data_IF_609093118625
#
_entry.id   IF_609093118625
#
_cell.length_a   1.000
_cell.length_b   1.000
_cell.length_c   1.000
_cell.angle_alpha   90.00
_cell.angle_beta   90.00
_cell.angle_gamma   90.00
#
_symmetry.space_group_name_H-M   'P 1'
#
loop_
_entity.id
_entity.type
_entity.pdbx_description
1 polymer ?
#
# COMPACT_ATOMS: atom_id res chain seq x y z
N UNK A 1 -22.42 -18.27 69.45
CA UNK A 1 -23.83 -18.04 68.57
C UNK A 1 -23.25 -16.47 68.04
N UNK A 2 -23.96 -16.41 66.95
CA UNK A 2 -24.00 -14.88 66.69
C UNK A 2 -23.05 -14.55 65.70
N UNK A 3 -22.70 -14.25 64.60
CA UNK A 3 -22.86 -13.41 63.29
C UNK A 3 -21.63 -14.05 62.23
N UNK A 4 -22.22 -14.46 61.73
CA UNK A 4 -21.69 -14.86 60.27
C UNK A 4 -23.17 -14.94 59.36
N UNK A 5 -23.44 -13.74 58.62
CA UNK A 5 -24.39 -14.15 57.67
C UNK A 5 -24.65 -12.40 57.36
N UNK A 6 -23.72 -11.49 56.72
CA UNK A 6 -23.70 -10.05 56.15
C UNK A 6 -22.31 -9.75 55.40
N UNK A 7 -21.65 -10.73 54.88
CA UNK A 7 -20.51 -10.26 53.85
C UNK A 7 -20.44 -11.49 52.46
N UNK A 8 -21.75 -11.34 51.81
CA UNK A 8 -21.93 -12.29 50.93
C UNK A 8 -22.93 -11.32 49.34
N UNK A 9 -22.60 -10.04 49.75
CA UNK A 9 -23.17 -9.29 48.41
C UNK A 9 -22.87 -8.18 48.20
N UNK A 10 -21.13 -8.17 47.79
CA UNK A 10 -20.93 -6.82 46.79
C UNK A 10 -19.42 -7.02 46.21
N UNK A 11 -19.76 -8.85 45.54
CA UNK A 11 -19.18 -9.00 44.28
C UNK A 11 -19.70 -9.46 42.64
N UNK A 12 -20.69 -8.70 42.24
CA UNK A 12 -21.32 -9.21 41.18
C UNK A 12 -21.78 -7.52 40.26
N UNK A 13 -20.50 -6.90 40.32
CA UNK A 13 -20.98 -5.60 39.33
C UNK A 13 -19.36 -5.13 39.14
N UNK A 14 -18.87 -5.97 37.95
CA UNK A 14 -17.34 -5.88 37.25
C UNK A 14 -17.84 -6.55 36.20
N UNK A 15 -19.00 -6.22 35.60
CA UNK A 15 -18.81 -6.83 34.14
C UNK A 15 -17.41 -5.75 33.20
N UNK A 16 -16.56 -6.78 33.47
CA UNK A 16 -15.22 -5.89 32.27
C UNK A 16 -15.57 -5.75 30.87
N UNK A 17 -16.13 -4.49 30.84
CA UNK A 17 -16.21 -4.11 29.48
C UNK A 17 -14.98 -3.86 28.73
N UNK A 18 -15.22 -5.13 28.02
CA UNK A 18 -14.07 -5.93 27.10
C UNK A 18 -13.46 -4.51 26.29
N UNK A 19 -12.26 -4.07 26.60
CA UNK A 19 -11.55 -2.70 26.26
C UNK A 19 -11.10 -3.37 24.64
N UNK A 20 -11.92 -2.12 23.71
CA UNK A 20 -11.78 -2.23 22.19
C UNK A 20 -10.68 -2.43 21.61
N UNK A 21 -10.47 -3.31 20.79
CA UNK A 21 -9.27 -3.27 20.36
C UNK A 21 -8.96 -1.98 19.57
N UNK A 22 -7.07 -1.63 20.07
CA UNK A 22 -6.80 -0.21 19.79
C UNK A 22 -5.78 -0.23 18.27
N UNK A 23 -6.35 0.29 17.29
CA UNK A 23 -5.62 0.49 16.00
C UNK A 23 -4.77 2.18 16.05
N UNK A 24 -3.64 1.72 15.57
CA UNK A 24 -2.60 2.80 15.50
C UNK A 24 -2.48 3.07 13.81
N UNK A 25 -3.48 4.04 13.55
CA UNK A 25 -3.34 4.51 11.97
C UNK A 25 -2.29 5.64 11.58
N UNK A 26 -1.13 5.04 10.78
CA UNK A 26 -0.17 5.63 10.27
C UNK A 26 0.04 6.14 9.02
N UNK A 27 0.28 7.41 8.88
CA UNK A 27 0.18 8.30 7.66
C UNK A 27 1.48 9.44 7.59
N UNK A 28 1.31 9.90 6.44
CA UNK A 28 3.05 10.73 6.11
C UNK A 28 4.15 9.46 5.31
N UNK A 29 5.10 10.03 6.15
CA UNK A 29 5.94 9.57 5.46
C UNK A 29 6.64 10.32 4.58
N UNK A 30 8.18 9.56 4.22
CA UNK A 30 9.65 10.29 3.90
C UNK A 30 9.17 9.94 2.41
N UNK A 31 8.35 9.49 2.12
CA UNK A 31 7.96 9.21 0.33
C UNK A 31 7.48 10.72 -0.04
N UNK A 32 7.41 10.56 -1.28
CA UNK A 32 6.84 11.55 -2.18
C UNK A 32 5.41 11.88 -2.69
N UNK A 33 4.87 10.45 -2.03
CA UNK A 33 3.52 10.16 -1.92
C UNK A 33 2.69 11.04 -0.91
N UNK A 34 3.58 11.16 0.22
CA UNK A 34 3.35 12.07 1.79
C UNK A 34 1.65 12.40 1.68
N UNK A 35 1.54 13.54 0.95
CA UNK A 35 0.52 13.94 0.75
C UNK A 35 -0.61 13.17 0.31
N UNK A 36 -0.63 12.70 -0.25
CA UNK A 36 -1.44 11.41 -1.12
C UNK A 36 -1.84 10.55 0.31
N UNK A 37 -0.55 10.33 1.33
CA UNK A 37 -1.31 9.23 2.66
C UNK A 37 -2.04 10.46 3.68
N UNK A 38 -1.82 11.32 3.56
CA UNK A 38 -2.57 12.22 4.30
C UNK A 38 -4.00 12.56 4.13
N UNK A 39 -4.30 12.17 2.81
CA UNK A 39 -5.89 12.56 2.32
C UNK A 39 -6.17 11.01 2.34
N UNK A 40 -5.70 10.09 2.81
CA UNK A 40 -5.97 8.29 2.49
C UNK A 40 -6.53 8.42 4.24
N UNK A 41 -5.53 9.22 4.79
CA UNK A 41 -5.59 8.58 6.55
C UNK A 41 -6.90 9.85 6.86
N UNK A 42 -7.29 10.94 6.39
CA UNK A 42 -8.44 11.61 6.61
C UNK A 42 -9.36 11.01 5.84
N UNK A 43 -9.87 9.90 5.05
CA UNK A 43 -11.22 9.48 4.94
C UNK A 43 -11.13 7.78 5.64
N UNK A 44 -9.86 7.24 6.15
CA UNK A 44 -10.32 6.30 7.04
C UNK A 44 -10.55 6.54 8.52
N UNK A 45 -9.94 7.53 8.85
CA UNK A 45 -10.28 8.17 9.95
C UNK A 45 -11.92 8.67 10.04
N UNK A 46 -12.20 9.25 9.08
CA UNK A 46 -13.92 9.78 9.21
C UNK A 46 -14.53 8.11 8.99
N UNK A 47 -14.12 7.11 8.41
CA UNK A 47 -15.05 5.71 8.20
C UNK A 47 -14.77 4.67 9.19
N UNK A 48 -13.53 4.92 9.50
CA UNK A 48 -13.41 3.77 10.86
C UNK A 48 -14.25 3.68 11.70
N UNK A 49 -14.88 2.58 12.29
CA UNK A 49 -16.19 2.37 13.11
C UNK A 49 -15.62 2.17 14.59
N UNK A 50 -16.19 3.30 15.41
CA UNK A 50 -15.46 3.43 16.41
C UNK A 50 -16.13 2.58 17.52
N UNK A 51 -17.51 2.12 17.08
CA UNK A 51 -17.85 1.61 17.98
C UNK A 51 -17.09 -0.23 18.11
N UNK A 52 -16.61 -0.37 17.20
CA UNK A 52 -15.51 -1.80 17.34
C UNK A 52 -14.19 -1.27 17.52
N UNK A 53 -13.71 -0.33 17.23
CA UNK A 53 -11.99 0.12 17.21
C UNK A 53 -11.88 1.73 18.08
N UNK A 54 -11.12 1.13 19.09
CA UNK A 54 -10.61 2.31 19.61
C UNK A 54 -8.97 2.79 18.52
N UNK A 55 -9.14 3.97 18.53
CA UNK A 55 -7.78 4.57 17.32
C UNK A 55 -6.92 5.93 17.88
N UNK A 56 -5.59 5.16 17.34
CA UNK A 56 -4.79 6.53 17.76
C UNK A 56 -4.16 6.93 16.18
N UNK A 57 -4.20 7.89 16.04
CA UNK A 57 -3.44 8.48 14.79
C UNK A 57 -2.21 8.50 15.00
N UNK A 58 -1.07 8.48 13.95
CA UNK A 58 0.34 8.92 14.51
C UNK A 58 0.54 9.38 13.10
N UNK A 59 0.90 10.51 12.54
CA UNK A 59 1.59 10.78 11.80
C UNK A 59 3.22 10.86 11.71
N UNK A 60 3.84 10.68 10.19
CA UNK A 60 5.02 10.86 10.11
C UNK A 60 5.65 12.01 9.59
N UNK A 61 5.94 12.65 10.10
CA UNK A 61 6.71 14.11 8.82
C UNK A 61 7.91 13.30 8.02
N UNK A 62 8.32 14.28 7.22
CA UNK A 62 8.75 14.17 5.59
C UNK A 62 10.85 13.79 5.90
N UNK A 63 11.11 14.03 7.57
CA UNK A 63 12.30 13.78 7.86
C UNK A 63 12.38 12.35 8.75
N UNK A 64 10.95 11.50 8.73
CA UNK A 64 10.94 10.74 9.64
C UNK A 64 10.31 10.42 10.96
N UNK A 65 10.39 11.56 11.47
CA UNK A 65 10.03 11.95 12.89
C UNK A 65 8.48 11.12 13.29
N UNK A 66 7.54 10.75 14.45
CA UNK A 66 6.63 9.96 14.32
C UNK A 66 6.23 11.04 15.45
N UNK A 67 4.76 11.25 15.30
CA UNK A 67 3.96 12.47 16.28
C UNK A 67 2.38 12.14 16.20
N UNK A 68 2.17 12.20 17.70
CA UNK A 68 0.31 12.02 17.90
C UNK A 68 0.24 13.19 17.02
N UNK A 69 -1.16 12.81 16.45
CA UNK A 69 -2.31 13.82 16.12
C UNK A 69 -3.85 13.68 16.17
N UNK A 70 -4.63 14.32 16.87
CA UNK A 70 -5.78 14.31 16.75
C UNK A 70 -5.96 13.90 14.97
N UNK A 71 -7.76 13.45 15.30
CA UNK A 71 -8.34 13.59 13.66
C UNK A 71 -8.72 15.45 13.15
N UNK A 72 -8.86 15.90 14.11
CA UNK A 72 -9.17 17.61 13.99
C UNK A 72 -8.14 18.33 13.47
N UNK A 73 -6.94 17.82 13.57
CA UNK A 73 -5.80 18.49 13.45
C UNK A 73 -5.33 18.04 12.23
N UNK A 74 -5.48 16.52 12.22
CA UNK A 74 -5.31 16.62 10.75
C UNK A 74 -6.45 16.93 9.29
N UNK A 75 -7.40 17.20 9.58
CA UNK A 75 -8.44 17.56 9.08
C UNK A 75 -8.68 19.50 9.05
N UNK A 76 -8.18 20.18 9.87
CA UNK A 76 -7.73 21.44 10.20
C UNK A 76 -6.90 22.12 8.56
N UNK A 77 -5.44 20.73 9.33
CA UNK A 77 -4.56 20.86 8.04
C UNK A 77 -4.72 20.62 6.37
N UNK A 78 -5.30 19.51 6.46
CA UNK A 78 -5.97 19.67 4.80
C UNK A 78 -7.13 20.48 4.39
N UNK A 79 -7.91 20.85 5.33
CA UNK A 79 -8.82 22.04 4.63
C UNK A 79 -7.96 23.05 4.52
N UNK A 80 -7.44 23.39 4.56
CA UNK A 80 -6.44 24.88 5.01
C UNK A 80 -5.40 24.19 4.11
N UNK A 81 -4.88 23.23 3.27
CA UNK A 81 -3.75 22.88 2.57
C UNK A 81 -4.25 21.43 1.79
N UNK A 82 -4.68 21.39 1.04
CA UNK A 82 -5.32 19.69 0.13
C UNK A 82 -3.75 19.28 0.40
N UNK A 83 -2.59 19.78 -0.43
CA UNK A 83 -1.40 19.11 -0.51
C UNK A 83 -0.26 19.47 0.39
N UNK A 84 -0.97 19.12 1.96
CA UNK A 84 -0.12 19.19 2.83
C UNK A 84 1.40 18.23 3.39
N UNK A 85 2.71 19.48 4.11
CA UNK A 85 3.28 18.32 4.44
C UNK A 85 3.03 18.33 6.10
N UNK A 86 3.26 17.19 6.86
CA UNK A 86 2.84 17.25 8.15
C UNK A 86 3.76 18.04 8.83
N UNK A 87 3.10 19.31 9.34
CA UNK A 87 4.12 20.13 10.65
C UNK A 87 4.91 19.27 11.91
N UNK A 88 6.09 19.49 12.25
CA UNK A 88 5.98 18.41 13.83
C UNK A 88 4.84 18.91 15.15
N UNK A 89 4.46 17.73 15.63
CA UNK A 89 3.35 17.37 15.90
C UNK A 89 4.21 17.70 17.72
N UNK A 90 2.94 18.05 18.68
CA UNK A 90 3.71 18.18 19.89
C UNK A 90 4.05 17.08 20.78
N UNK A 91 3.72 16.07 20.50
CA UNK A 91 3.88 14.90 20.86
C UNK A 91 4.46 13.94 19.95
N UNK A 92 5.85 13.82 19.94
CA UNK A 92 7.12 12.67 19.51
C UNK A 92 6.16 11.12 20.20
N UNK A 93 6.34 10.50 19.51
CA UNK A 93 6.19 8.67 19.83
C UNK A 93 7.30 7.95 18.76
N UNK A 94 7.39 7.21 19.60
CA UNK A 94 7.97 5.92 19.12
C UNK A 94 7.66 4.65 19.55
N UNK A 95 7.70 3.30 18.76
CA UNK A 95 7.11 2.19 19.11
C UNK A 95 8.53 1.58 20.09
N UNK A 96 8.11 0.32 20.53
CA UNK A 96 8.63 -0.27 21.76
C UNK A 96 9.74 -0.92 20.39
N UNK A 97 10.58 -1.43 20.72
CA UNK A 97 11.32 -2.88 19.74
C UNK A 97 11.37 -4.08 20.69
N UNK A 98 11.18 -3.92 21.84
CA UNK A 98 11.07 -5.40 22.55
C UNK A 98 9.44 -6.46 22.55
N UNK A 99 9.77 -7.02 21.87
CA UNK A 99 9.31 -8.08 21.88
C UNK A 99 7.99 -8.49 22.60
N UNK A 100 6.39 -8.36 22.49
CA UNK A 100 5.87 -8.21 23.72
C UNK A 100 5.19 -7.01 24.49
N UNK A 101 5.90 -5.94 23.68
CA UNK A 101 5.62 -4.60 24.30
C UNK A 101 5.36 -3.75 23.09
N UNK A 102 3.78 -3.38 22.85
CA UNK A 102 2.27 -2.49 22.43
C UNK A 102 2.33 -1.52 22.66
N UNK A 103 2.98 -1.32 24.06
CA UNK A 103 2.42 0.46 24.28
C UNK A 103 3.57 1.50 23.35
N UNK A 104 2.47 2.45 22.87
CA UNK A 104 3.73 3.29 22.22
C UNK A 104 4.22 4.36 23.33
N UNK A 105 5.36 4.92 23.28
CA UNK A 105 6.80 5.25 24.29
C UNK A 105 6.46 6.82 23.49
N UNK A 106 5.45 7.87 24.55
CA UNK A 106 5.51 9.14 24.39
C UNK A 106 7.05 10.14 24.95
N UNK A 107 7.49 10.59 23.85
CA UNK A 107 8.61 11.61 24.56
C UNK A 107 8.18 12.63 25.31
N UNK A 108 8.44 13.52 26.08
CA UNK A 108 8.04 14.45 27.34
C UNK A 108 9.67 15.01 26.94
N UNK A 109 9.37 15.98 26.44
CA UNK A 109 10.94 16.66 26.20
C UNK A 109 10.54 18.36 27.00
N UNK A 110 11.94 18.31 27.49
CA UNK A 110 11.59 19.71 28.00
C UNK A 110 13.37 20.00 27.94
N UNK A 111 13.33 21.72 28.48
CA UNK A 111 14.72 22.46 28.24
C UNK A 111 15.91 21.72 28.89
N UNK A 112 15.27 20.83 30.67
CA UNK A 112 16.00 20.58 31.67
C UNK A 112 16.26 18.98 31.11
N UNK A 113 15.69 18.35 30.11
CA UNK A 113 16.10 16.62 30.10
C UNK A 113 14.83 16.14 29.40
N UNK A 114 14.37 14.95 29.29
CA UNK A 114 13.58 14.10 28.95
C UNK A 114 13.47 13.17 29.05
N UNK A 115 11.74 12.82 29.42
CA UNK A 115 11.54 11.65 29.40
C UNK A 115 10.68 10.41 29.13
N UNK A 116 10.50 9.36 28.82
CA UNK A 116 9.61 8.44 28.10
C UNK A 116 8.73 8.07 29.05
N UNK A 117 7.05 7.96 28.73
CA UNK A 117 5.74 7.69 29.26
C UNK A 117 5.15 6.47 28.25
N UNK A 118 4.61 5.27 28.81
CA UNK A 118 4.08 4.58 27.98
C UNK A 118 3.03 5.15 27.72
N UNK A 119 2.22 5.12 26.46
CA UNK A 119 0.90 5.60 25.79
C UNK A 119 0.32 4.97 25.70
N UNK A 120 -0.56 4.46 24.68
CA UNK A 120 -1.67 3.83 24.69
C UNK A 120 -1.03 2.17 24.28
N UNK A 121 -1.97 1.35 24.71
CA UNK A 121 -1.25 -0.01 23.95
C UNK A 121 -1.65 -0.28 22.53
N UNK A 122 -1.16 -0.70 21.32
CA UNK A 122 -1.81 -1.16 19.84
C UNK A 122 -1.75 -2.40 19.63
N UNK A 123 -3.06 -3.38 19.43
CA UNK A 123 -3.44 -4.46 19.17
C UNK A 123 -3.11 -4.79 17.59
N UNK A 124 -2.81 -3.75 16.95
CA UNK A 124 -2.81 -3.24 15.08
C UNK A 124 -2.22 -2.27 14.86
N UNK A 125 -1.45 -2.28 13.66
CA UNK A 125 -1.30 -1.09 13.16
C UNK A 125 -1.80 -0.89 11.54
N UNK A 126 -2.73 0.02 11.13
CA UNK A 126 -3.04 0.65 10.05
C UNK A 126 -2.28 1.25 9.08
N UNK A 127 -0.79 0.50 8.43
CA UNK A 127 -0.20 1.98 7.92
C UNK A 127 -0.53 2.03 6.85
N UNK A 128 -1.33 3.75 6.12
CA UNK A 128 -1.63 4.06 4.87
C UNK A 128 -0.44 5.17 4.91
N UNK A 129 0.87 4.37 4.01
CA UNK A 129 2.12 5.34 3.94
C UNK A 129 2.44 4.75 2.25
N UNK A 130 2.21 5.32 1.81
CA UNK A 130 2.75 5.21 0.08
C UNK A 130 3.84 5.43 -0.32
N UNK A 131 3.96 4.12 -1.36
CA UNK A 131 5.47 4.25 -1.56
C UNK A 131 6.83 4.10 -1.00
N UNK A 132 7.71 4.16 -1.63
CA UNK A 132 9.22 4.10 -0.63
C UNK A 132 8.79 4.29 1.17
N UNK A 133 9.71 3.20 1.85
CA UNK A 133 9.50 3.08 3.39
C UNK A 133 7.78 2.95 4.37
N UNK A 134 6.99 2.90 2.63
CA UNK A 134 6.12 2.44 3.57
C UNK A 134 5.43 1.02 2.59
N UNK A 135 5.70 1.17 1.46
CA UNK A 135 4.97 -0.32 0.79
C UNK A 135 6.07 -1.40 0.42
N UNK A 136 7.80 -1.61 0.93
CA UNK A 136 8.81 -1.59 0.13
C UNK A 136 9.45 -2.72 1.68
N UNK A 137 8.62 -3.34 2.34
CA UNK A 137 8.95 -4.48 3.73
C UNK A 137 9.60 -3.35 4.64
N UNK A 138 10.31 -2.18 5.09
CA UNK A 138 10.80 -1.21 5.81
C UNK A 138 10.04 -1.21 6.90
N UNK A 139 9.06 -0.39 6.90
CA UNK A 139 7.71 -0.33 7.88
C UNK A 139 7.69 -2.03 8.61
N UNK A 140 7.13 -2.31 7.37
CA UNK A 140 6.76 -4.21 7.90
C UNK A 140 7.62 -4.63 8.69
N UNK A 141 8.77 -4.74 8.20
CA UNK A 141 10.08 -4.97 8.92
C UNK A 141 10.42 -4.31 10.62
N UNK A 142 9.87 -3.06 11.09
CA UNK A 142 10.15 -2.77 12.33
C UNK A 142 9.01 -2.87 12.72
N UNK A 143 7.72 -3.36 12.01
CA UNK A 143 6.74 -3.77 12.95
C UNK A 143 6.56 -5.30 13.60
N UNK A 144 7.40 -6.11 12.51
CA UNK A 144 7.66 -7.19 12.92
C UNK A 144 9.13 -7.46 14.07
N UNK A 145 9.93 -6.66 14.15
CA UNK A 145 10.77 -6.04 15.13
C UNK A 145 9.90 -5.61 16.27
N UNK A 146 9.08 -5.09 16.34
CA UNK A 146 8.20 -4.98 17.49
C UNK A 146 7.00 -5.57 17.91
N UNK A 147 7.07 -6.75 17.13
CA UNK A 147 5.91 -7.93 17.54
C UNK A 147 4.28 -7.07 17.20
N UNK A 148 3.74 -6.03 16.37
CA UNK A 148 2.72 -5.45 16.03
C UNK A 148 2.46 -5.64 14.76
N UNK A 149 1.35 -6.72 15.40
CA UNK A 149 0.46 -7.00 13.81
C UNK A 149 -0.41 -5.42 13.30
N UNK A 150 -0.19 -5.67 12.09
CA UNK A 150 -0.62 -4.72 11.00
C UNK A 150 -1.25 -5.16 9.97
N UNK A 151 -2.54 -4.17 9.28
CA UNK A 151 -3.29 -4.35 8.11
C UNK A 151 -2.24 -4.32 6.64
N UNK A 152 -1.97 -5.48 5.86
CA UNK A 152 -1.40 -5.09 4.50
C UNK A 152 -0.51 -6.44 4.70
N UNK A 153 0.09 -6.45 3.31
CA UNK A 153 1.59 -7.31 3.11
C UNK A 153 2.36 -7.50 3.76
N UNK A 154 3.02 -8.93 4.11
CA UNK A 154 4.18 -9.00 5.14
C UNK A 154 5.51 -8.40 4.54
N UNK A 155 6.83 -8.55 4.86
CA UNK A 155 7.98 -8.12 4.72
C UNK A 155 8.58 -8.27 3.34
N UNK A 156 8.19 -9.87 2.82
CA UNK A 156 8.39 -10.50 1.55
C UNK A 156 7.87 -9.99 0.29
N UNK A 157 6.59 -9.65 0.55
CA UNK A 157 5.39 -9.83 -0.34
C UNK A 157 5.28 -8.11 -0.78
N UNK A 158 6.18 -6.79 0.58
CA UNK A 158 6.19 -5.31 0.21
C UNK A 158 7.49 -5.33 -1.06
N UNK A 159 8.58 -5.97 -0.45
CA UNK A 159 9.74 -5.69 -1.14
C UNK A 159 9.75 -6.50 -2.24
N UNK A 160 9.18 -7.64 -2.77
CA UNK A 160 8.87 -7.93 -3.81
C UNK A 160 8.21 -6.78 -5.11
N UNK A 161 6.71 -7.03 -4.43
CA UNK A 161 5.96 -5.99 -4.89
C UNK A 161 6.13 -4.58 -4.95
N UNK A 162 7.14 -4.16 -4.20
CA UNK A 162 7.90 -2.55 -4.74
C UNK A 162 8.62 -2.74 -6.14
N UNK A 163 9.48 -3.89 -6.25
CA UNK A 163 10.70 -3.87 -7.32
C UNK A 163 10.47 -4.52 -8.35
N UNK A 164 9.85 -3.71 -9.35
CA UNK A 164 9.17 -4.68 -10.97
C UNK A 164 10.19 -5.61 -11.35
N UNK A 165 11.23 -6.06 -11.43
CA UNK A 165 11.70 -6.95 -11.52
C UNK A 165 11.42 -8.06 -10.96
N UNK A 166 11.78 -8.46 -9.70
CA UNK A 166 11.86 -9.49 -8.82
C UNK A 166 10.04 -9.90 -8.76
N UNK A 167 9.05 -8.53 -9.02
CA UNK A 167 7.97 -8.78 -9.22
C UNK A 167 7.44 -9.50 -10.49
N UNK A 168 8.03 -9.21 -11.46
CA UNK A 168 7.87 -9.92 -12.67
C UNK A 168 8.46 -11.85 -12.51
N UNK A 169 9.58 -11.50 -11.67
CA UNK A 169 10.52 -12.95 -12.00
C UNK A 169 9.16 -13.91 -10.69
N UNK A 170 8.40 -13.22 -9.67
CA UNK A 170 7.50 -14.13 -9.16
C UNK A 170 6.50 -14.33 -10.19
N UNK A 171 5.99 -13.35 -10.89
CA UNK A 171 4.87 -13.93 -11.54
C UNK A 171 5.17 -14.77 -12.35
N UNK A 172 6.09 -14.79 -13.23
CA UNK A 172 6.57 -16.01 -14.40
C UNK A 172 6.49 -16.89 -13.46
N UNK A 173 7.17 -17.22 -12.11
CA UNK A 173 7.39 -18.58 -11.84
C UNK A 173 5.90 -18.98 -11.49
N UNK A 174 4.88 -18.46 -10.88
CA UNK A 174 3.72 -18.51 -10.85
C UNK A 174 3.09 -19.09 -12.26
N UNK A 175 3.72 -19.22 -13.73
CA UNK A 175 2.87 -19.48 -14.62
C UNK A 175 2.14 -17.68 -15.07
N UNK A 176 1.77 -16.99 -14.53
CA UNK A 176 1.22 -16.07 -14.74
C UNK A 176 2.18 -14.81 -16.32
N UNK A 177 1.33 -14.95 -17.36
CA UNK A 177 2.18 -14.11 -18.58
C UNK A 177 2.44 -12.29 -18.11
N UNK A 178 3.82 -12.11 -18.42
CA UNK A 178 4.18 -10.79 -18.22
C UNK A 178 4.85 -10.64 -19.96
N UNK A 179 4.60 -8.95 -19.76
CA UNK A 179 5.31 -8.10 -20.85
C UNK A 179 6.65 -8.57 -21.05
N UNK A 180 7.00 -8.36 -22.14
CA UNK A 180 8.56 -8.41 -22.60
C UNK A 180 9.55 -7.31 -21.90
N UNK A 181 10.46 -7.84 -21.21
CA UNK A 181 11.25 -6.85 -20.43
C UNK A 181 12.57 -7.25 -20.59
N UNK A 182 13.23 -6.12 -20.21
CA UNK A 182 14.89 -6.31 -20.20
C UNK A 182 15.19 -5.64 -18.93
N UNK A 183 15.87 -6.23 -17.47
CA UNK A 183 16.66 -5.29 -16.29
C UNK A 183 17.76 -4.91 -16.63
N UNK A 184 18.55 -3.37 -16.65
CA UNK A 184 19.26 -2.62 -16.43
C UNK A 184 20.01 -2.55 -15.54
N UNK A 185 21.68 -2.74 -14.98
CA UNK A 185 22.15 -2.51 -13.61
C UNK A 185 22.69 -1.52 -14.08
N UNK A 186 23.00 -0.49 -13.41
CA UNK A 186 23.90 0.85 -13.30
C UNK A 186 25.36 0.55 -13.94
N UNK A 187 25.90 -0.84 -13.32
CA UNK A 187 27.03 -1.42 -14.02
C UNK A 187 27.01 -1.82 -15.29
N UNK A 188 25.90 -2.31 -15.95
CA UNK A 188 25.95 -2.72 -17.06
C UNK A 188 25.92 -1.59 -18.17
N UNK A 189 24.74 -0.47 -17.55
CA UNK A 189 24.68 0.95 -18.44
C UNK A 189 26.22 1.34 -18.51
N UNK A 190 27.17 1.61 -17.22
CA UNK A 190 28.59 2.25 -17.47
C UNK A 190 29.33 1.36 -18.23
N UNK A 191 29.89 0.18 -18.07
CA UNK A 191 30.47 -0.76 -18.53
C UNK A 191 30.34 -1.16 -19.99
N UNK A 192 28.90 -1.27 -20.35
CA UNK A 192 28.64 -1.99 -22.10
C UNK A 192 26.90 -1.74 -22.46
N UNK A 193 27.51 -0.36 -22.68
CA UNK A 193 25.78 0.64 -23.08
C UNK A 193 25.18 -0.33 -24.02
N UNK A 194 26.10 -1.24 -25.06
CA UNK A 194 26.07 -1.35 -26.33
C UNK A 194 25.36 -2.46 -26.44
N UNK A 195 24.96 -3.06 -25.53
CA UNK A 195 24.75 -4.51 -25.02
C UNK A 195 23.63 -4.36 -24.40
N UNK A 196 22.78 -3.23 -23.56
CA UNK A 196 21.38 -2.75 -23.31
C UNK A 196 20.79 -1.86 -24.29
N UNK A 197 21.74 -1.38 -24.98
CA UNK A 197 20.89 -1.03 -26.10
C UNK A 197 20.18 -2.02 -27.12
N UNK A 198 21.43 -3.52 -27.48
CA UNK A 198 21.00 -4.69 -28.19
C UNK A 198 19.86 -5.39 -27.37
N UNK A 199 19.64 -5.69 -25.91
CA UNK A 199 18.69 -6.14 -25.68
C UNK A 199 17.38 -5.36 -25.61
N UNK A 200 17.28 -3.55 -25.55
CA UNK A 200 16.21 -3.53 -25.78
C UNK A 200 15.61 -2.95 -27.44
N UNK A 201 16.53 -2.98 -27.93
CA UNK A 201 15.97 -3.25 -29.50
C UNK A 201 15.60 -4.49 -29.61
N UNK A 202 15.93 -5.88 -29.12
CA UNK A 202 14.85 -6.87 -29.16
C UNK A 202 13.72 -7.05 -28.72
N UNK A 203 12.92 -5.95 -27.99
CA UNK A 203 11.78 -5.50 -27.18
C UNK A 203 10.93 -5.11 -28.42
N UNK A 204 11.42 -4.39 -29.35
CA UNK A 204 10.90 -3.61 -30.40
C UNK A 204 10.47 -2.00 -30.00
N UNK A 205 9.98 -0.83 -30.51
CA UNK A 205 9.78 0.53 -29.75
C UNK A 205 8.14 0.47 -29.95
N UNK A 206 7.17 0.90 -29.09
CA UNK A 206 7.88 2.08 -27.97
C UNK A 206 8.21 0.61 -27.00
N UNK A 207 9.20 1.30 -25.86
CA UNK A 207 9.49 0.93 -24.53
C UNK A 207 9.04 1.77 -23.61
N UNK A 208 8.84 1.27 -22.54
CA UNK A 208 8.72 2.21 -21.23
C UNK A 208 10.11 1.75 -20.49
N UNK A 209 10.78 2.93 -20.25
CA UNK A 209 12.29 2.72 -19.36
C UNK A 209 11.81 3.49 -17.85
N UNK A 210 11.66 2.64 -17.06
CA UNK A 210 10.95 2.42 -15.49
C UNK A 210 12.40 2.37 -14.37
N UNK A 211 12.04 3.72 -13.34
CA UNK A 211 13.17 2.87 -12.18
C UNK A 211 12.50 1.83 -11.79
N UNK A 212 13.13 0.30 -11.56
CA UNK A 212 12.69 -0.39 -10.78
C UNK A 212 11.85 -0.65 -9.31
N UNK A 213 12.02 0.83 -8.28
CA UNK A 213 11.47 0.60 -7.12
C UNK A 213 11.45 2.13 -6.86
N UNK A 214 10.51 2.36 -7.82
CA UNK A 214 9.28 3.80 -7.94
C UNK A 214 8.14 3.42 -7.82
N UNK A 215 7.25 4.02 -7.08
CA UNK A 215 5.79 4.37 -6.67
C UNK A 215 5.33 5.36 -7.62
N UNK A 216 3.74 5.46 -8.16
CA UNK A 216 3.44 6.72 -8.92
C UNK A 216 3.99 7.16 -10.18
N UNK A 217 4.24 6.35 -11.38
CA UNK A 217 4.78 6.30 -12.25
C UNK A 217 5.93 7.46 -12.22
N UNK A 218 6.65 7.85 -11.02
CA UNK A 218 7.69 8.46 -11.04
C UNK A 218 9.19 8.20 -11.75
N UNK A 219 9.45 8.84 -12.88
CA UNK A 219 10.80 8.76 -13.21
C UNK A 219 10.55 7.80 -14.89
N UNK A 220 9.00 7.36 -15.26
CA UNK A 220 9.29 6.65 -15.96
C UNK A 220 9.11 7.45 -17.65
N UNK A 221 9.75 6.70 -18.27
CA UNK A 221 9.68 7.49 -19.97
C UNK A 221 9.65 6.49 -20.60
N UNK A 222 8.32 6.85 -22.17
CA UNK A 222 8.01 6.25 -23.14
C UNK A 222 9.08 7.28 -23.65
N UNK A 223 9.59 5.94 -24.97
CA UNK A 223 10.47 5.68 -26.02
C UNK A 223 10.07 5.12 -27.14
N UNK A 224 9.83 5.99 -27.81
CA UNK A 224 9.24 5.48 -29.22
C UNK A 224 10.42 4.98 -30.80
N UNK A 225 11.62 5.76 -30.18
CA UNK A 225 12.73 5.89 -31.24
C UNK A 225 14.45 5.25 -30.38
N UNK A 226 14.86 4.36 -30.86
CA UNK A 226 16.48 4.08 -30.20
C UNK A 226 16.93 5.37 -29.99
N UNK A 227 17.04 6.31 -30.61
CA UNK A 227 18.01 7.43 -30.41
C UNK A 227 17.66 8.40 -28.92
N UNK A 228 16.36 8.14 -28.78
CA UNK A 228 16.12 8.68 -27.29
C UNK A 228 16.28 7.56 -26.23
N UNK A 229 16.60 6.95 -26.66
CA UNK A 229 16.82 6.02 -25.13
C UNK A 229 17.68 5.76 -24.26
N UNK A 230 18.62 6.42 -24.74
CA UNK A 230 19.96 6.97 -23.55
C UNK A 230 19.40 8.04 -22.57
N UNK A 231 19.22 9.15 -23.30
CA UNK A 231 17.98 10.05 -22.28
C UNK A 231 17.51 9.71 -21.69
N UNK A 232 16.24 8.83 -21.64
CA UNK A 232 15.23 8.20 -20.87
C UNK A 232 16.16 7.09 -19.79
N UNK A 233 17.15 6.39 -20.17
CA UNK A 233 17.87 5.77 -19.33
C UNK A 233 18.49 6.98 -18.13
N UNK A 234 19.52 7.93 -18.89
CA UNK A 234 19.86 8.83 -17.53
C UNK A 234 18.77 9.52 -16.49
N UNK A 235 17.73 9.75 -17.28
CA UNK A 235 16.74 10.14 -16.47
C UNK A 235 16.11 9.62 -15.53
N UNK A 236 15.85 8.49 -15.61
CA UNK A 236 15.51 7.04 -14.90
C UNK A 236 16.19 6.99 -13.40
N UNK A 237 17.49 6.69 -13.98
CA UNK A 237 18.70 6.43 -13.16
C UNK A 237 18.98 7.81 -12.03
N UNK A 238 18.25 8.73 -12.36
CA UNK A 238 18.04 9.50 -11.21
C UNK A 238 17.30 9.46 -9.90
N UNK A 239 16.62 8.34 -10.55
CA UNK A 239 15.51 8.25 -9.16
C UNK A 239 15.84 6.36 -8.65
N UNK A 240 16.18 5.19 -9.68
CA UNK A 240 17.04 4.05 -9.31
C UNK A 240 18.31 3.53 -10.25
N UNK A 241 19.53 3.13 -9.94
CA UNK A 241 20.05 2.96 -10.18
C UNK A 241 19.64 1.21 -10.93
N UNK A 242 18.71 0.69 -10.77
CA UNK A 242 18.53 -0.70 -11.28
C UNK A 242 16.91 0.07 -11.93
N UNK A 243 16.96 -0.18 -13.57
CA UNK A 243 15.74 0.02 -14.32
C UNK A 243 15.19 -1.32 -14.42
N UNK A 244 14.07 -1.03 -15.39
CA UNK A 244 13.56 -2.32 -15.77
C UNK A 244 12.79 -1.69 -17.27
N UNK A 245 13.07 -1.54 -18.37
CA UNK A 245 12.60 -1.22 -19.78
C UNK A 245 11.73 -2.71 -20.09
N UNK A 246 10.25 -2.11 -20.71
CA UNK A 246 9.13 -2.91 -21.10
C UNK A 246 8.91 -2.73 -22.51
N UNK A 247 8.38 -3.52 -23.39
CA UNK A 247 7.94 -3.24 -24.39
C UNK A 247 6.57 -2.64 -24.48
N UNK A 248 6.06 -1.76 -25.03
CA UNK A 248 4.96 -1.28 -24.97
C UNK A 248 3.54 -2.34 -25.62
N UNK A 249 2.56 -2.60 -23.99
CA UNK A 249 1.60 -3.52 -24.95
C UNK A 249 0.25 -2.74 -25.07
N UNK A 250 -0.05 -2.99 -26.43
CA UNK A 250 -1.62 -2.68 -26.39
C UNK A 250 -2.68 -3.38 -26.23
N UNK A 251 -3.20 -2.51 -24.92
CA UNK A 251 -4.35 -3.03 -24.04
C UNK A 251 -5.12 -2.23 -23.11
N UNK A 252 -6.42 -2.44 -22.53
CA UNK A 252 -6.89 -1.95 -21.71
C UNK A 252 -6.18 -1.95 -20.21
N UNK A 253 -6.35 -0.85 -19.65
CA UNK A 253 -5.97 -1.08 -18.24
C UNK A 253 -7.02 -1.62 -17.25
N UNK A 254 -6.27 -2.51 -16.79
CA UNK A 254 -7.54 -3.42 -15.53
C UNK A 254 -6.77 -3.58 -14.93
N UNK A 255 -7.96 -2.89 -12.98
CA UNK A 255 -7.32 -3.32 -11.64
C UNK A 255 -8.28 -4.49 -11.43
N UNK A 256 -7.88 -5.13 -10.44
CA UNK A 256 -8.32 -6.18 -10.04
C UNK A 256 -7.92 -6.19 -8.47
N UNK A 257 -8.74 -6.03 -7.48
CA UNK A 257 -8.25 -5.71 -6.35
C UNK A 257 -8.40 -7.35 -5.29
N UNK A 258 -7.36 -7.36 -4.42
CA UNK A 258 -7.77 -9.10 -3.90
C UNK A 258 -7.64 -8.38 -2.21
N UNK A 259 -8.28 -9.65 -1.17
CA UNK A 259 -8.33 -9.84 0.25
C UNK A 259 -7.45 -10.78 0.81
N UNK A 260 -6.92 -10.63 1.39
CA UNK A 260 -6.87 -11.93 2.09
C UNK A 260 -7.82 -13.06 2.57
N UNK A 261 -7.88 -13.81 3.22
CA UNK A 261 -8.89 -15.08 3.55
C UNK A 261 -8.85 -14.98 5.51
N UNK A 262 -9.86 -15.21 6.41
CA UNK A 262 -10.06 -15.47 7.18
C UNK A 262 -9.54 -16.82 7.80
N UNK A 263 -9.14 -17.16 8.79
CA UNK A 263 -8.44 -18.15 9.45
C UNK A 263 -7.70 -19.50 8.09
N UNK A 264 -6.77 -18.56 7.69
CA UNK A 264 -6.18 -19.32 6.43
C UNK A 264 -7.32 -19.34 5.66
N UNK A 265 -8.27 -19.21 4.95
CA UNK A 265 -8.77 -19.29 3.91
C UNK A 265 -8.54 -19.23 2.38
N UNK A 266 -8.46 -19.36 1.33
CA UNK A 266 -8.47 -18.48 0.22
C UNK A 266 -8.66 -16.86 0.00
N UNK A 267 -7.72 -16.26 -0.46
CA UNK A 267 -7.81 -14.92 -0.92
C UNK A 267 -9.22 -14.86 -1.93
N UNK A 268 -9.26 -13.54 -1.96
CA UNK A 268 -10.77 -13.42 -2.40
C UNK A 268 -10.52 -12.28 -3.76
N UNK A 269 -10.87 -12.31 -4.89
CA UNK A 269 -10.82 -11.00 -5.69
C UNK A 269 -12.26 -10.38 -5.41
N UNK A 270 -12.34 -8.90 -6.32
CA UNK A 270 -13.52 -8.22 -6.62
C UNK A 270 -13.53 -8.51 -7.76
N UNK A 271 -14.61 -7.37 -8.36
CA UNK A 271 -15.13 -7.50 -9.51
C UNK A 271 -13.85 -6.24 -9.98
N UNK A 272 -13.25 -6.53 -11.28
CA UNK A 272 -12.42 -6.07 -11.61
C UNK A 272 -12.76 -4.09 -12.45
N UNK A 273 -11.96 -2.93 -12.00
CA UNK A 273 -12.14 -2.00 -12.57
C UNK A 273 -11.32 -1.44 -13.47
N UNK A 274 -11.59 -0.44 -14.50
CA UNK A 274 -11.52 -0.34 -15.44
C UNK A 274 -10.67 1.32 -15.68
N UNK A 275 -9.30 1.48 -15.97
CA UNK A 275 -8.75 3.08 -15.70
C UNK A 275 -8.63 3.44 -17.49
N UNK A 276 -9.42 4.47 -17.87
CA UNK A 276 -9.79 5.01 -19.02
C UNK A 276 -9.02 6.50 -18.96
N UNK A 277 -7.62 6.50 -19.80
CA UNK A 277 -7.02 7.65 -19.87
C UNK A 277 -7.55 8.74 -20.71
N UNK A 278 -8.00 9.67 -20.01
CA UNK A 278 -8.08 10.76 -20.92
C UNK A 278 -6.99 11.73 -21.50
N UNK A 279 -6.41 12.02 -22.36
CA UNK A 279 -5.81 13.68 -22.80
C UNK A 279 -4.24 12.99 -22.63
N UNK A 280 -4.07 12.09 -22.25
CA UNK A 280 -2.67 11.59 -22.14
C UNK A 280 -2.31 10.24 -22.46
N UNK A 281 -0.79 10.24 -23.10
CA UNK A 281 0.11 8.52 -23.54
C UNK A 281 -0.40 7.82 -22.29
N UNK A 282 -0.41 8.23 -21.29
CA UNK A 282 -0.06 7.00 -19.98
C UNK A 282 -0.87 7.88 -18.95
N UNK A 283 -1.18 6.59 -17.86
CA UNK A 283 -1.81 7.09 -16.68
C UNK A 283 -0.55 7.18 -15.65
N UNK A 284 0.05 8.86 -15.55
CA UNK A 284 0.96 9.48 -14.83
C UNK A 284 0.30 10.19 -13.67
N UNK A 285 1.63 10.66 -12.80
CA UNK A 285 0.77 11.48 -11.63
C UNK A 285 -0.01 12.29 -11.57
N UNK A 286 0.44 13.07 -12.58
CA UNK A 286 -0.45 14.42 -12.85
C UNK A 286 -1.98 13.74 -13.07
N UNK A 287 -2.52 12.60 -14.09
CA UNK A 287 -3.55 12.40 -14.07
C UNK A 287 -3.93 11.76 -13.12
N UNK A 288 -3.68 10.91 -12.32
CA UNK A 288 -3.82 10.64 -10.86
C UNK A 288 -4.35 11.14 -9.90
N UNK A 289 -3.60 12.28 -9.50
CA UNK A 289 -3.89 13.26 -8.43
C UNK A 289 -4.27 14.35 -8.76
N UNK A 290 -3.62 15.09 -9.56
CA UNK A 290 -3.77 16.41 -9.44
C UNK A 290 -4.69 16.83 -11.11
N UNK A 291 -5.43 16.30 -11.53
CA UNK A 291 -6.47 16.84 -13.16
C UNK A 291 -7.81 15.76 -12.37
N UNK A 292 -8.87 16.61 -12.10
CA UNK A 292 -10.06 16.22 -11.80
C UNK A 292 -10.70 15.57 -13.33
N UNK A 293 -9.86 15.81 -14.58
CA UNK A 293 -10.63 14.82 -15.71
C UNK A 293 -9.12 14.12 -16.34
N UNK A 294 -8.29 13.49 -15.79
CA UNK A 294 -7.34 13.28 -16.14
C UNK A 294 -6.86 11.45 -16.47
N UNK A 295 -8.12 10.73 -15.87
CA UNK A 295 -9.07 9.25 -16.28
C UNK A 295 -10.34 9.13 -16.11
N UNK A 296 -10.82 8.56 -16.43
CA UNK A 296 -12.31 7.79 -16.11
C UNK A 296 -12.27 6.91 -15.64
N UNK A 297 -12.93 6.37 -13.80
CA UNK A 297 -12.63 5.14 -13.55
C UNK A 297 -13.67 4.17 -13.78
N UNK A 298 -14.02 3.13 -14.33
CA UNK A 298 -15.10 2.36 -14.76
C UNK A 298 -15.54 1.34 -13.65
N UNK A 299 -16.60 0.54 -13.10
CA UNK A 299 -16.21 -0.13 -12.25
C UNK A 299 -17.69 -0.66 -11.97
N UNK A 300 -18.09 -1.80 -12.09
CA UNK A 300 -17.36 -3.32 -12.94
C UNK A 300 -16.46 -2.42 -14.05
N UNK A 301 -15.71 -2.96 -14.45
CA UNK A 301 -15.15 -3.02 -15.86
C UNK A 301 -16.00 -3.75 -17.03
N UNK A 302 -16.17 -3.26 -18.40
CA UNK A 302 -17.17 -3.92 -19.19
C UNK A 302 -16.64 -4.63 -19.63
N UNK A 303 -16.33 -5.86 -19.54
CA UNK A 303 -15.49 -6.88 -19.87
C UNK A 303 -16.45 -8.21 -20.07
N UNK A 304 -16.09 -9.58 -21.09
CA UNK A 304 -17.01 -10.54 -20.88
C UNK A 304 -16.54 -11.04 -19.70
N UNK A 305 -17.59 -12.52 -19.52
CA UNK A 305 -17.53 -12.59 -17.91
C UNK A 305 -16.20 -13.76 -17.79
N UNK A 306 -16.38 -14.56 -18.56
CA UNK A 306 -14.87 -15.30 -18.98
C UNK A 306 -13.65 -14.67 -18.85
N UNK A 307 -13.25 -13.53 -19.41
CA UNK A 307 -12.37 -12.31 -19.08
C UNK A 307 -12.31 -12.03 -17.85
N UNK A 308 -13.32 -11.57 -17.08
CA UNK A 308 -13.72 -11.13 -15.47
C UNK A 308 -13.25 -12.03 -14.83
N UNK A 309 -13.40 -13.39 -14.61
CA UNK A 309 -13.15 -14.68 -14.17
C UNK A 309 -11.70 -14.60 -14.47
N UNK A 310 -10.96 -14.94 -15.52
CA UNK A 310 -9.67 -14.65 -15.59
C UNK A 310 -8.85 -13.86 -14.47
N UNK A 311 -9.14 -12.39 -14.66
CA UNK A 311 -8.61 -11.67 -14.02
C UNK A 311 -8.13 -11.70 -12.77
N UNK A 312 -9.37 -12.09 -11.81
CA UNK A 312 -9.96 -12.75 -10.70
C UNK A 312 -9.04 -13.63 -10.49
N UNK A 313 -9.09 -14.69 -10.96
CA UNK A 313 -8.25 -16.15 -10.94
C UNK A 313 -6.48 -15.62 -10.72
N UNK A 314 -6.14 -14.74 -11.86
CA UNK A 314 -5.01 -14.28 -12.09
C UNK A 314 -4.39 -13.26 -10.75
N UNK A 315 -5.37 -12.38 -10.12
CA UNK A 315 -5.26 -11.68 -9.55
C UNK A 315 -4.65 -12.12 -8.04
N UNK A 316 -5.78 -13.56 -7.51
CA UNK A 316 -5.42 -14.46 -6.78
C UNK A 316 -4.05 -15.27 -6.75
N UNK A 317 -3.73 -15.56 -7.96
CA UNK A 317 -2.23 -16.24 -8.02
C UNK A 317 -1.51 -15.51 -8.26
N UNK A 318 -1.36 -13.85 -8.09
CA UNK A 318 -0.57 -13.07 -8.21
C UNK A 318 -0.04 -12.26 -6.91
N UNK A 319 -1.43 -12.53 -6.23
CA UNK A 319 -1.23 -12.28 -4.76
C UNK A 319 -0.58 -13.28 -3.77
N UNK A 320 -0.57 -14.58 -4.42
CA UNK A 320 0.40 -15.74 -4.04
C UNK A 320 1.59 -15.62 -4.24
N UNK A 321 2.05 -15.52 -5.62
CA UNK A 321 3.32 -15.82 -5.67
C UNK A 321 3.98 -14.70 -5.02
N UNK A 322 3.63 -13.75 -4.49
CA UNK A 322 4.60 -12.72 -3.48
C UNK A 322 4.09 -12.55 -2.23
N UNK A 323 3.44 -14.28 -1.94
CA UNK A 323 3.24 -14.07 -0.33
C UNK A 323 2.85 -13.33 0.07
N UNK A 324 1.43 -12.45 -0.43
CA UNK A 324 0.49 -11.68 -0.25
C UNK A 324 -0.90 -11.78 1.06
N UNK A 325 -0.63 -10.83 1.75
CA UNK A 325 -1.37 -10.60 3.08
C UNK A 325 -2.09 -9.62 3.17
N UNK A 326 -3.61 -9.99 3.74
CA UNK A 326 -4.38 -8.38 4.13
C UNK A 326 -5.38 -8.10 2.42
N UNK A 327 -4.31 -6.76 1.76
CA UNK A 327 -4.42 -6.40 0.71
C UNK A 327 -3.55 -6.25 -0.41
N UNK A 328 -4.14 -6.46 -1.66
CA UNK A 328 -3.41 -5.65 -2.67
C UNK A 328 -4.28 -5.44 -3.75
N UNK A 329 -3.78 -4.61 -4.67
CA UNK A 329 -4.54 -4.51 -5.99
C UNK A 329 -3.01 -5.10 -7.11
N UNK A 330 -4.10 -5.97 -7.75
CA UNK A 330 -3.72 -6.20 -8.76
C UNK A 330 -3.95 -5.64 -10.93
N UNK A 331 -2.71 -5.30 -11.15
CA UNK A 331 -3.12 -4.28 -12.45
C UNK A 331 -2.19 -4.88 -13.43
N UNK A 332 -3.46 -4.82 -14.53
CA UNK A 332 -3.04 -6.04 -15.99
C UNK A 332 -3.65 -5.11 -17.39
N UNK A 333 -3.20 -5.64 -18.00
CA UNK A 333 -3.36 -5.30 -19.70
C UNK A 333 -4.17 -6.60 -20.09
N UNK A 334 -5.33 -5.89 -20.57
CA UNK A 334 -6.22 -6.96 -21.59
C UNK A 334 -6.66 -6.70 -22.91
N UNK A 335 -5.70 -7.22 -23.76
CA UNK A 335 -5.30 -6.86 -24.90
C UNK A 335 -6.73 -6.69 -25.33
N UNK A 336 -6.88 -6.58 -27.48
CA UNK A 336 -7.88 -6.36 -27.96
C UNK A 336 -8.47 -8.01 -28.57
N UNK A 337 -7.37 -9.22 -28.23
CA UNK A 337 -8.07 -10.47 -28.62
C UNK A 337 -7.99 -10.96 -27.01
N UNK A 338 -8.50 -10.13 -25.82
CA UNK A 338 -8.70 -10.69 -24.49
C UNK A 338 -7.83 -11.64 -23.82
N UNK A 339 -6.33 -11.78 -24.38
CA UNK A 339 -4.94 -12.20 -23.64
C UNK A 339 -5.20 -11.10 -22.05
N UNK A 340 -4.91 -11.65 -20.65
CA UNK A 340 -4.71 -11.04 -19.78
C UNK A 340 -3.00 -11.25 -19.30
N UNK A 341 -2.78 -9.68 -19.42
CA UNK A 341 -1.01 -9.92 -19.04
C UNK A 341 -1.27 -9.25 -17.62
N UNK A 342 -0.07 -9.52 -16.51
CA UNK A 342 -0.05 -8.60 -15.57
C UNK A 342 1.06 -7.67 -16.09
N UNK A 343 0.68 -6.45 -14.80
CA UNK A 343 1.66 -5.88 -15.34
C UNK A 343 2.70 -5.28 -13.80
N UNK A 344 1.72 -5.14 -13.00
CA UNK A 344 2.21 -4.65 -11.52
C UNK A 344 1.27 -5.09 -10.42
N UNK A 345 1.93 -5.45 -9.11
CA UNK A 345 1.07 -5.42 -7.72
C UNK A 345 1.17 -4.83 -6.87
N UNK A 346 -0.01 -4.00 -6.03
CA UNK A 346 0.13 -2.90 -4.90
C UNK A 346 0.03 -3.04 -4.15
N UNK A 347 0.94 -3.12 -2.70
CA UNK A 347 0.46 -3.73 -1.74
C UNK A 347 0.14 -2.65 -0.94
N UNK A 348 -0.17 -1.58 -1.17
CA UNK A 348 -0.75 -0.59 -0.19
C UNK A 348 -1.58 0.35 -1.71
N UNK A 349 -2.27 -0.28 -2.11
CA UNK A 349 -3.11 0.56 -3.01
C UNK A 349 -3.62 1.84 -2.42
N UNK A 350 -4.25 2.97 -3.60
CA UNK A 350 -4.68 3.90 -3.12
C UNK A 350 -6.28 3.62 -2.52
N UNK A 351 -6.22 4.17 -0.97
CA UNK A 351 -7.95 3.85 -0.19
C UNK A 351 -8.67 4.75 -0.08
N UNK A 352 -8.12 5.91 -0.37
CA UNK A 352 -9.86 6.71 -0.45
C UNK A 352 -11.24 5.95 -1.37
N UNK A 353 -12.27 6.72 -0.24
CA UNK A 353 -13.60 6.45 -1.21
C UNK A 353 -13.61 6.47 -2.33
N UNK A 354 -13.04 7.10 -3.89
CA UNK A 354 -13.04 7.27 -4.77
C UNK A 354 -12.03 6.51 -5.48
N UNK A 355 -10.82 5.95 -4.48
CA UNK A 355 -9.49 5.34 -5.00
C UNK A 355 -10.30 4.00 -5.68
N UNK A 356 -9.37 3.59 -6.99
CA UNK A 356 -10.16 2.39 -7.44
C UNK A 356 -10.25 0.91 -6.73
N UNK A 357 -9.38 0.89 -5.47
CA UNK A 357 -9.50 -0.32 -4.60
C UNK A 357 -10.65 -0.54 -4.04
N UNK A 358 -11.59 0.78 -3.28
CA UNK A 358 -12.37 0.11 -2.36
C UNK A 358 -13.70 0.75 -3.43
N UNK A 359 -13.77 1.25 -4.40
CA UNK A 359 -14.55 0.84 -5.39
C UNK A 359 -14.95 -0.06 -5.98
N UNK A 360 -13.67 -1.24 -6.28
CA UNK A 360 -14.10 -2.32 -6.63
C UNK A 360 -14.93 -3.45 -5.47
N UNK A 361 -14.29 -3.12 -4.18
CA UNK A 361 -14.85 -4.00 -3.42
C UNK A 361 -16.49 -3.25 -3.05
N UNK A 362 -16.66 -2.18 -3.43
CA UNK A 362 -18.18 -1.70 -3.47
C UNK A 362 -19.21 -2.23 -4.44
N UNK A 363 -18.35 -2.25 -5.61
CA UNK A 363 -19.20 -3.12 -6.54
C UNK A 363 -19.30 -4.48 -6.46
N UNK A 364 -18.53 -5.12 -5.14
CA UNK A 364 -18.59 -6.44 -5.12
C UNK A 364 -19.33 -6.65 -3.80
N UNK A 365 -20.49 -5.64 -3.73
CA UNK A 365 -20.92 -5.65 -2.22
C UNK A 365 -20.46 -5.65 -0.76
N UNK A 366 -18.85 -4.91 -0.84
CA UNK A 366 -18.50 -4.87 -0.02
C UNK A 366 -18.10 -3.25 0.63
N UNK A 367 -19.08 -2.34 1.13
CA UNK A 367 -18.82 -0.97 1.27
C UNK A 367 -17.35 -0.62 2.12
N UNK A 368 -17.16 0.70 1.68
CA UNK A 368 -15.97 1.19 2.76
C UNK A 368 -15.36 0.85 3.80
N UNK A 369 -16.43 1.66 4.75
CA UNK A 369 -16.66 0.81 6.15
C UNK A 369 -16.33 -0.34 6.84
N UNK A 370 -17.02 -1.30 6.10
CA UNK A 370 -17.00 -2.31 6.25
C UNK A 370 -15.78 -3.56 5.50
N UNK A 371 -15.08 -2.96 4.78
CA UNK A 371 -13.60 -3.12 4.07
C UNK A 371 -12.41 -2.65 4.91
N UNK A 372 -12.67 -1.63 5.85
CA UNK A 372 -11.91 -1.15 6.56
C UNK A 372 -11.78 -2.17 8.33
N UNK A 373 -13.33 -2.31 8.42
CA UNK A 373 -13.26 -3.64 9.70
C UNK A 373 -12.57 -4.83 8.71
N UNK A 374 -12.96 -5.47 7.84
CA UNK A 374 -12.65 -6.74 7.31
C UNK A 374 -10.53 -7.06 7.43
N UNK A 375 -10.45 -5.42 6.85
CA UNK A 375 -8.57 -5.39 7.17
C UNK A 375 -8.44 -5.25 8.34
N UNK A 376 -9.00 -4.90 9.48
CA UNK A 376 -8.60 -4.50 10.62
C UNK A 376 -8.79 -6.02 11.43
N UNK A 377 -9.68 -6.79 10.80
CA UNK A 377 -10.06 -7.96 11.65
C UNK A 377 -9.16 -8.81 11.22
N UNK A 378 -8.93 -9.18 9.45
CA UNK A 378 -7.30 -10.12 8.75
C UNK A 378 -6.27 -9.55 9.63
N UNK A 379 -5.71 -8.32 9.82
CA UNK A 379 -4.76 -7.88 10.66
C UNK A 379 -4.54 -8.64 12.06
N UNK A 380 -5.24 -8.45 12.98
CA UNK A 380 -5.77 -8.96 14.27
C UNK A 380 -5.78 -10.89 14.29
N UNK A 381 -6.02 -11.47 13.18
CA UNK A 381 -5.85 -12.55 13.36
C UNK A 381 -4.03 -13.16 13.05
N UNK A 382 -3.78 -12.00 12.59
CA UNK A 382 -2.14 -12.17 12.00
C UNK A 382 -1.64 -12.63 12.99
N UNK A 383 -0.41 -13.63 13.02
CA UNK A 383 0.25 -14.25 14.09
C UNK A 383 1.46 -13.30 14.30
N UNK A 384 2.10 -13.29 15.55
CA UNK A 384 3.25 -12.74 15.84
C UNK A 384 4.51 -13.23 16.52
N UNK A 385 5.50 -13.03 15.97
CA UNK A 385 6.89 -13.41 16.40
C UNK A 385 7.57 -14.66 15.25
N UNK A 386 7.90 -15.51 15.58
CA UNK A 386 8.55 -16.20 14.49
C UNK A 386 7.82 -17.29 13.86
N UNK A 387 7.87 -16.69 12.60
CA UNK A 387 7.01 -17.81 11.56
C UNK A 387 7.13 -18.75 10.78
#
# INVERSE_FOLDING_TARGET
>A
MTNTAENAQATAEGADKATKPCVAVLFGGRSSEHSVSLITARSVLRAINRDRWDVVSVGISTDGAWFLYSQEELEALLDSQPMATLPAGDQRVTLPLQAGESELLVHNLTAEGGSLTRGRHIDAVFPLLHGPFGEDGTLQGLLELADLRYVGCGVSASAIGMDKHFMKVAFESAGLEVGPYTVVHNRDWLHSPEKVRERVAELGFPVFVKPARAGSSFGITRVDRAEDLDSAIETARQHDLKLVIEAGIVGREIECAVLGGHEWAAPRASLPGEIEVQGHDFYDFEAKYVEDDGARLSCPANLPEEVIETLREKAVVAFDAVDGEGLSRCDFFVTPDHQVIINEINTMPGFTPISMYPRMWAASGLEYTDLIDELISLALERPVGLR
#
